data_IF_850886748337
#
_entry.id   IF_850886748337
#
_cell.length_a   1.000
_cell.length_b   1.000
_cell.length_c   1.000
_cell.angle_alpha   90.00
_cell.angle_beta   90.00
_cell.angle_gamma   90.00
#
_symmetry.space_group_name_H-M   'P 1'
#
loop_
_entity.id
_entity.type
_entity.pdbx_description
1 polymer ?
#
# COMPACT_ATOMS: atom_id res chain seq x y z
N UNK A 1 42.30 -8.46 -24.51
CA UNK A 1 41.50 -7.80 -24.04
C UNK A 1 40.72 -8.08 -23.26
N UNK A 2 40.94 -7.10 -21.81
CA UNK A 2 40.43 -7.53 -20.36
C UNK A 2 38.52 -7.84 -20.55
N UNK A 3 37.80 -8.68 -21.28
CA UNK A 3 36.50 -7.96 -21.43
C UNK A 3 35.49 -8.42 -20.37
N UNK A 4 36.49 -9.42 -19.21
CA UNK A 4 35.52 -9.08 -18.02
C UNK A 4 35.45 -7.97 -17.54
N UNK A 5 36.69 -7.24 -17.32
CA UNK A 5 36.85 -5.52 -16.24
C UNK A 5 35.76 -4.89 -17.40
N UNK A 6 35.49 -5.14 -18.37
CA UNK A 6 34.94 -3.99 -19.54
C UNK A 6 33.64 -4.38 -19.47
N UNK A 7 32.52 -5.43 -19.20
CA UNK A 7 31.58 -6.05 -19.27
C UNK A 7 30.88 -5.50 -17.57
N UNK A 8 32.21 -5.84 -16.46
CA UNK A 8 31.60 -5.57 -15.33
C UNK A 8 31.24 -3.87 -14.94
N UNK A 9 32.17 -3.13 -15.57
CA UNK A 9 32.28 -1.30 -15.40
C UNK A 9 30.70 -0.99 -16.41
N UNK A 10 30.73 -1.57 -17.52
CA UNK A 10 29.68 -1.41 -18.36
C UNK A 10 28.24 -1.78 -17.67
N UNK A 11 28.07 -2.56 -17.29
CA UNK A 11 26.63 -3.54 -15.67
C UNK A 11 26.95 -2.41 -14.57
N UNK A 12 27.86 -1.97 -13.91
CA UNK A 12 27.46 -0.96 -12.72
C UNK A 12 27.06 0.43 -13.32
N UNK A 13 27.67 0.94 -14.07
CA UNK A 13 27.18 2.12 -14.72
C UNK A 13 25.76 2.18 -15.81
N UNK A 14 25.25 0.90 -16.01
CA UNK A 14 24.14 0.33 -16.68
C UNK A 14 22.54 -0.05 -15.71
N UNK A 15 23.57 -0.28 -14.20
CA UNK A 15 22.58 -0.50 -12.73
C UNK A 15 22.10 1.35 -11.80
N UNK A 16 23.46 1.62 -12.51
CA UNK A 16 23.12 2.88 -11.43
C UNK A 16 21.85 4.00 -12.23
N UNK A 17 22.37 3.84 -13.68
CA UNK A 17 21.03 4.83 -14.53
C UNK A 17 19.53 4.29 -14.34
N UNK A 18 19.91 2.95 -13.84
CA UNK A 18 18.27 2.09 -13.88
C UNK A 18 17.89 2.05 -13.17
N UNK A 19 18.83 2.24 -11.81
CA UNK A 19 17.84 2.46 -10.55
C UNK A 19 17.23 3.52 -10.22
N UNK A 20 18.67 4.55 -10.89
CA UNK A 20 17.67 6.20 -10.64
C UNK A 20 16.55 6.32 -11.69
N UNK A 21 16.50 6.20 -12.69
CA UNK A 21 15.47 6.08 -13.43
C UNK A 21 14.21 5.52 -12.90
N UNK A 22 14.27 4.16 -11.88
CA UNK A 22 13.05 3.46 -11.61
C UNK A 22 12.81 4.36 -10.09
N UNK A 23 13.72 5.10 -9.10
CA UNK A 23 13.25 5.75 -8.39
C UNK A 23 12.53 6.99 -8.97
N UNK A 24 13.18 7.72 -9.99
CA UNK A 24 12.30 8.72 -10.55
C UNK A 24 11.17 8.07 -10.78
N UNK A 25 10.53 7.40 -11.81
CA UNK A 25 9.38 6.31 -11.96
C UNK A 25 8.54 6.38 -10.57
N UNK A 26 8.97 5.74 -9.75
CA UNK A 26 8.45 5.01 -8.53
C UNK A 26 8.09 6.13 -7.32
N UNK A 27 8.73 7.74 -7.45
CA UNK A 27 8.87 8.50 -6.43
C UNK A 27 7.08 9.27 -6.38
N UNK A 28 6.02 9.35 -6.92
CA UNK A 28 4.82 9.61 -6.55
C UNK A 28 4.35 8.53 -5.47
N UNK A 29 4.38 7.63 -5.87
CA UNK A 29 4.03 6.45 -4.86
C UNK A 29 4.56 6.26 -3.71
N UNK A 30 5.92 6.76 -3.35
CA UNK A 30 6.86 6.80 -1.76
C UNK A 30 5.88 7.93 -1.55
N UNK A 31 6.11 9.39 -2.18
CA UNK A 31 6.08 10.75 -1.29
C UNK A 31 4.21 10.29 -1.18
N UNK A 32 3.52 10.01 -1.70
CA UNK A 32 1.97 9.97 -1.84
C UNK A 32 1.19 8.85 -1.72
N UNK A 33 1.57 7.58 -0.95
CA UNK A 33 1.31 6.65 -1.02
C UNK A 33 -0.31 6.76 -0.72
N UNK A 34 -1.29 6.38 -1.32
CA UNK A 34 -2.63 6.10 -1.31
C UNK A 34 -3.20 5.02 -0.61
N UNK A 35 -3.37 5.49 0.96
CA UNK A 35 -3.30 4.75 1.18
C UNK A 35 -5.00 3.69 1.38
N UNK A 36 -4.85 2.79 0.83
CA UNK A 36 -5.99 2.25 -0.07
C UNK A 36 -6.68 1.20 1.55
N UNK A 37 -7.46 2.20 2.49
CA UNK A 37 -7.49 1.87 3.38
C UNK A 37 -9.45 1.68 3.43
N UNK A 38 -9.42 1.50 1.95
CA UNK A 38 -11.42 1.02 1.33
C UNK A 38 -12.37 0.01 2.17
N UNK A 39 -11.31 -0.81 2.92
CA UNK A 39 -11.95 -2.25 3.36
C UNK A 39 -12.09 -1.71 5.07
N UNK A 40 -12.12 -0.23 5.75
CA UNK A 40 -12.39 0.25 6.88
C UNK A 40 -13.40 0.63 7.25
N UNK A 41 -14.51 0.39 7.88
CA UNK A 41 -15.57 0.67 8.39
C UNK A 41 -15.32 1.14 9.60
N UNK A 42 -16.49 2.29 10.43
CA UNK A 42 -16.44 2.50 11.39
C UNK A 42 -18.21 2.42 11.88
N UNK A 43 -18.37 1.36 13.06
CA UNK A 43 -19.84 1.03 13.13
C UNK A 43 -19.94 1.92 14.61
N UNK A 44 -20.65 2.28 15.34
CA UNK A 44 -21.03 3.16 16.79
C UNK A 44 -22.12 1.57 17.08
N UNK A 45 -21.68 1.16 18.66
CA UNK A 45 -22.45 0.19 18.89
C UNK A 45 -23.53 1.01 19.28
N UNK A 46 -24.78 0.82 19.08
CA UNK A 46 -26.15 2.01 19.26
C UNK A 46 -26.34 1.66 20.64
N UNK A 47 -26.38 0.52 21.20
CA UNK A 47 -26.83 0.06 22.86
C UNK A 47 -25.42 0.59 23.80
N UNK A 48 -24.49 0.77 23.50
CA UNK A 48 -22.95 0.63 24.30
C UNK A 48 -21.97 1.63 24.05
N UNK A 49 -22.38 2.45 22.78
CA UNK A 49 -21.79 3.86 22.21
C UNK A 49 -19.78 3.56 22.38
N UNK A 50 -19.75 2.02 22.16
CA UNK A 50 -18.56 1.28 22.03
C UNK A 50 -17.80 1.76 20.42
N UNK A 51 -17.24 2.36 20.21
CA UNK A 51 -16.62 2.44 18.77
C UNK A 51 -15.97 0.78 18.11
N UNK A 52 -16.57 -0.06 17.21
CA UNK A 52 -16.62 -1.17 16.89
C UNK A 52 -15.66 -0.86 15.05
N UNK A 53 -14.31 -0.52 15.26
CA UNK A 53 -14.11 -0.92 13.44
C UNK A 53 -14.46 -2.18 13.06
N UNK A 54 -14.89 -2.33 11.74
CA UNK A 54 -15.29 -3.53 10.98
C UNK A 54 -14.81 -3.40 9.37
N UNK A 55 -14.02 -4.75 9.22
CA UNK A 55 -13.19 -5.09 7.67
C UNK A 55 -14.63 -5.22 6.83
N UNK A 56 -14.68 -4.90 5.54
CA UNK A 56 -15.60 -4.71 4.77
C UNK A 56 -15.90 -6.25 4.17
N UNK A 57 -14.81 -6.83 4.45
CA UNK A 57 -14.48 -8.83 4.71
C UNK A 57 -14.96 -9.59 5.37
N UNK A 58 -15.19 -8.72 6.78
CA UNK A 58 -15.78 -9.26 8.11
C UNK A 58 -17.57 -10.02 7.40
N UNK A 59 -17.89 -10.56 8.33
CA UNK A 59 -19.17 -11.07 8.44
C UNK A 59 -20.68 -10.40 9.03
N UNK A 60 -20.31 -9.27 9.32
CA UNK A 60 -21.01 -8.38 10.12
C UNK A 60 -21.28 -7.26 9.21
N UNK A 61 -20.32 -6.90 7.82
CA UNK A 61 -20.50 -5.91 6.55
C UNK A 61 -21.60 -5.92 6.18
N UNK A 62 -21.99 -7.42 5.98
CA UNK A 62 -23.20 -7.76 5.10
C UNK A 62 -24.55 -7.43 5.70
N UNK A 63 -24.53 -7.54 7.64
CA UNK A 63 -25.41 -7.43 7.98
C UNK A 63 -25.62 -5.75 8.38
N UNK A 64 -24.77 -5.20 8.45
CA UNK A 64 -24.53 -3.46 8.64
C UNK A 64 -25.46 -2.76 7.11
N UNK A 65 -25.12 -3.80 5.77
CA UNK A 65 -25.77 -3.27 4.40
C UNK A 65 -27.26 -3.34 5.04
N UNK A 66 -27.66 -4.70 5.20
CA UNK A 66 -28.77 -5.00 5.22
C UNK A 66 -29.36 -4.14 6.41
N UNK A 67 -29.13 -3.85 7.76
CA UNK A 67 -29.71 -2.82 8.23
C UNK A 67 -29.56 -1.53 7.88
N UNK A 68 -28.65 -0.88 7.17
CA UNK A 68 -28.53 0.36 6.09
C UNK A 68 -30.14 0.19 5.53
N UNK A 69 -30.12 -0.58 4.56
CA UNK A 69 -31.55 -1.04 3.48
C UNK A 69 -32.27 -1.09 4.46
N UNK A 70 -32.93 -1.34 5.45
CA UNK A 70 -34.13 -1.75 6.02
C UNK A 70 -34.54 -0.65 6.72
N UNK A 71 -33.50 0.85 6.93
CA UNK A 71 -33.70 2.17 7.17
C UNK A 71 -33.18 2.07 8.63
N UNK A 72 -32.99 1.12 9.23
CA UNK A 72 -32.68 1.49 10.63
C UNK A 72 -30.96 2.22 11.00
N UNK A 73 -30.69 2.18 9.97
CA UNK A 73 -28.83 2.92 10.12
C UNK A 73 -28.57 4.03 9.12
N UNK A 74 -27.82 5.24 9.17
CA UNK A 74 -28.26 6.39 8.18
C UNK A 74 -26.56 5.91 8.49
N UNK A 75 -26.01 6.42 7.14
CA UNK A 75 -24.53 6.59 6.65
C UNK A 75 -24.11 8.13 6.48
N UNK A 76 -22.84 8.40 7.64
CA UNK A 76 -22.43 10.09 7.81
C UNK A 76 -20.82 9.66 7.12
N UNK A 77 -20.55 10.24 6.23
CA UNK A 77 -19.41 10.34 6.01
C UNK A 77 -18.61 11.47 6.16
N UNK A 78 -17.06 11.17 6.68
CA UNK A 78 -16.31 12.03 7.81
C UNK A 78 -15.79 12.64 6.15
N UNK A 79 -15.57 14.42 6.62
CA UNK A 79 -14.50 14.98 5.63
C UNK A 79 -13.25 14.75 5.97
N UNK A 80 -12.83 14.71 4.71
CA UNK A 80 -11.47 14.76 4.29
C UNK A 80 -10.82 13.22 4.44
N UNK A 81 -11.71 12.53 4.89
CA UNK A 81 -11.96 10.78 4.53
C UNK A 81 -12.83 10.09 3.58
N UNK A 82 -12.19 10.00 2.81
CA UNK A 82 -13.40 9.90 1.86
C UNK A 82 -13.43 7.77 1.55
N UNK A 83 -12.74 7.09 2.42
CA UNK A 83 -12.73 5.70 3.13
C UNK A 83 -13.53 5.57 4.48
N UNK A 84 -13.72 6.40 5.19
CA UNK A 84 -14.35 6.70 6.33
C UNK A 84 -16.16 6.27 6.51
N UNK A 85 -16.59 5.75 6.75
CA UNK A 85 -17.77 5.62 6.78
C UNK A 85 -18.68 5.69 8.22
N UNK A 86 -19.53 5.88 9.05
CA UNK A 86 -19.65 5.60 10.40
C UNK A 86 -21.23 5.48 9.99
N UNK A 87 -21.66 4.16 10.28
CA UNK A 87 -23.10 3.83 10.46
C UNK A 87 -23.67 4.20 11.96
N UNK A 88 -24.72 4.97 11.67
CA UNK A 88 -25.13 5.20 12.92
C UNK A 88 -26.85 5.45 13.24
N UNK A 89 -27.62 5.43 13.93
CA UNK A 89 -28.82 4.53 13.88
C UNK A 89 -29.43 5.92 13.35
N UNK A 90 -30.86 5.44 12.72
CA UNK A 90 -31.71 6.26 11.45
C UNK A 90 -32.21 7.21 12.91
N UNK A 91 -32.30 8.50 12.62
CA UNK A 91 -32.87 9.47 13.19
C UNK A 91 -31.86 10.19 14.94
N UNK A 92 -30.77 9.50 14.75
CA UNK A 92 -29.84 10.33 15.45
C UNK A 92 -29.85 11.92 15.16
N UNK A 93 -29.78 12.71 16.61
CA UNK A 93 -29.73 14.15 16.31
C UNK A 93 -28.25 14.52 15.81
N UNK A 94 -28.18 15.74 14.92
CA UNK A 94 -27.00 16.10 14.85
C UNK A 94 -26.18 16.03 15.45
N UNK A 95 -26.15 16.97 16.60
CA UNK A 95 -25.22 16.88 18.10
C UNK A 95 -24.71 15.82 18.56
N UNK A 96 -25.57 14.50 18.40
CA UNK A 96 -25.33 13.24 18.45
C UNK A 96 -23.97 12.92 17.45
N UNK A 97 -24.49 12.87 16.00
CA UNK A 97 -23.51 12.76 15.09
C UNK A 97 -22.41 13.74 14.98
N UNK A 98 -22.18 15.06 15.47
CA UNK A 98 -21.28 15.71 15.62
C UNK A 98 -20.24 15.13 16.96
N UNK A 99 -20.79 14.64 17.69
CA UNK A 99 -20.12 14.13 19.00
C UNK A 99 -19.21 12.38 18.45
N UNK A 100 -20.11 12.06 17.44
CA UNK A 100 -19.44 10.87 17.01
C UNK A 100 -18.84 11.30 16.06
N UNK A 101 -18.67 12.05 15.51
CA UNK A 101 -17.75 12.31 14.18
C UNK A 101 -16.59 13.16 14.68
N UNK A 102 -16.62 13.88 16.38
CA UNK A 102 -15.66 14.31 16.93
C UNK A 102 -14.50 13.32 17.47
N UNK A 103 -15.59 12.56 17.84
CA UNK A 103 -14.27 11.02 18.70
C UNK A 103 -13.63 10.25 17.72
N UNK A 104 -14.40 9.64 16.55
CA UNK A 104 -14.15 8.85 16.04
C UNK A 104 -12.56 9.26 14.26
N UNK A 105 -13.00 10.76 14.10
CA UNK A 105 -11.93 11.47 13.54
C UNK A 105 -10.79 11.48 13.99
N UNK A 106 -10.27 11.81 14.86
CA UNK A 106 -8.99 11.66 15.48
C UNK A 106 -8.34 10.48 15.15
N UNK A 107 -9.09 8.82 15.30
CA UNK A 107 -8.54 7.86 15.77
C UNK A 107 -8.73 7.15 13.95
N UNK A 108 -9.45 7.52 13.21
CA UNK A 108 -9.59 7.22 11.87
C UNK A 108 -8.23 7.94 11.19
N UNK A 109 -8.16 9.26 11.24
CA UNK A 109 -6.73 9.98 11.03
C UNK A 109 -5.64 9.21 11.34
N UNK A 110 -5.08 8.86 12.74
CA UNK A 110 -4.19 8.32 13.19
C UNK A 110 -4.37 7.10 12.08
N UNK A 111 -5.35 6.61 12.08
CA UNK A 111 -5.05 5.17 11.54
C UNK A 111 -4.77 4.85 10.40
N UNK A 112 -5.56 6.02 8.90
CA UNK A 112 -5.42 6.60 8.09
C UNK A 112 -3.47 7.27 8.07
N UNK A 113 -2.96 7.63 8.68
CA UNK A 113 -1.68 7.89 9.01
C UNK A 113 -0.75 6.92 8.84
N UNK A 114 -0.98 5.95 9.94
CA UNK A 114 -0.37 4.92 10.37
C UNK A 114 -0.72 3.38 9.10
N UNK A 115 -1.50 3.95 7.93
CA UNK A 115 -1.66 2.32 7.46
C UNK A 115 -0.72 3.23 6.17
N UNK A 116 -0.89 4.86 6.20
CA UNK A 116 0.35 5.48 4.83
C UNK A 116 1.61 5.45 5.17
N UNK A 117 1.77 5.69 6.25
CA UNK A 117 3.46 5.33 6.67
C UNK A 117 3.64 3.57 6.62
N UNK A 118 3.14 2.98 6.85
CA UNK A 118 3.22 1.26 6.21
C UNK A 118 3.17 0.90 4.94
N UNK A 119 2.52 1.64 4.19
CA UNK A 119 2.17 1.39 2.64
C UNK A 119 3.21 2.20 1.99
N UNK A 120 4.03 2.95 2.32
CA UNK A 120 5.00 3.78 2.00
C UNK A 120 6.22 2.87 2.07
N UNK A 121 6.42 2.46 3.47
CA UNK A 121 7.94 1.36 3.87
C UNK A 121 7.31 0.23 2.39
N UNK A 122 6.55 -0.46 2.77
CA UNK A 122 6.23 -1.94 1.58
C UNK A 122 7.07 -1.08 0.29
N UNK A 123 6.00 0.22 -0.34
CA UNK A 123 6.50 0.37 -1.58
C UNK A 123 7.90 0.80 -1.85
N UNK A 124 8.65 1.37 -0.71
CA UNK A 124 10.18 1.92 -0.66
C UNK A 124 10.81 -0.46 -1.15
N UNK A 125 10.64 -0.74 -0.24
CA UNK A 125 10.95 -2.44 -0.05
C UNK A 125 11.09 -2.74 -1.39
N UNK A 126 9.60 -2.66 -1.93
CA UNK A 126 9.17 -3.50 -3.37
C UNK A 126 9.76 -2.68 -4.65
N UNK A 127 10.08 -1.26 -4.50
CA UNK A 127 10.83 -0.14 -5.74
C UNK A 127 12.45 -1.18 -5.30
N UNK A 128 12.93 -1.15 -4.06
CA UNK A 128 14.24 -1.59 -3.99
C UNK A 128 13.98 -2.92 -5.04
N UNK A 129 13.23 -4.01 -4.16
CA UNK A 129 13.37 -5.48 -4.96
C UNK A 129 13.52 -5.21 -6.50
N UNK A 130 12.42 -4.88 -6.94
CA UNK A 130 12.05 -4.59 -8.48
C UNK A 130 13.48 -3.87 -9.46
N UNK A 131 13.74 -2.77 -8.64
CA UNK A 131 14.98 -1.96 -9.17
C UNK A 131 16.05 -2.85 -9.43
N UNK A 132 16.73 -3.51 -8.46
CA UNK A 132 17.62 -4.66 -8.08
C UNK A 132 17.54 -5.24 -8.87
N UNK A 133 16.03 -5.75 -9.65
CA UNK A 133 15.98 -7.44 -10.12
C UNK A 133 16.61 -7.56 -11.62
N UNK A 134 16.73 -6.53 -12.40
CA UNK A 134 17.02 -6.35 -13.91
C UNK A 134 18.73 -6.34 -13.59
N UNK A 135 18.93 -5.57 -13.31
CA UNK A 135 20.41 -5.82 -12.96
C UNK A 135 21.29 -6.63 -12.64
N UNK A 136 20.53 -7.57 -11.87
CA UNK A 136 21.21 -8.73 -11.42
C UNK A 136 20.45 -9.92 -12.10
N UNK A 137 19.65 -9.93 -12.95
CA UNK A 137 19.61 -10.82 -14.11
C UNK A 137 20.13 -10.55 -15.51
N UNK A 138 20.21 -9.24 -15.25
CA UNK A 138 21.37 -9.09 -16.42
C UNK A 138 23.15 -9.76 -16.35
N UNK A 139 23.34 -9.41 -14.83
CA UNK A 139 24.71 -10.28 -14.10
C UNK A 139 24.94 -11.48 -14.51
N UNK A 140 24.13 -11.97 -14.04
CA UNK A 140 23.63 -13.71 -13.75
C UNK A 140 23.84 -14.02 -15.08
N UNK A 141 23.31 -13.13 -16.06
CA UNK A 141 23.27 -14.33 -17.68
C UNK A 141 24.36 -14.01 -18.23
N UNK A 142 25.22 -12.52 -17.50
CA UNK A 142 27.04 -12.55 -18.24
C UNK A 142 27.81 -13.24 -17.87
N UNK A 143 27.48 -13.63 -16.46
CA UNK A 143 28.10 -14.85 -15.80
C UNK A 143 27.78 -15.80 -16.47
N UNK A 144 26.53 -16.82 -16.51
CA UNK A 144 26.11 -17.99 -17.33
C UNK A 144 27.19 -17.45 -18.29
N UNK A 145 26.81 -16.47 -19.41
CA UNK A 145 27.79 -17.02 -21.06
C UNK A 145 29.13 -16.91 -20.57
N UNK A 146 29.77 -15.86 -19.33
CA UNK A 146 31.33 -15.99 -19.18
C UNK A 146 31.85 -17.50 -19.31
N UNK A 147 30.59 -18.55 -18.12
CA UNK A 147 31.09 -19.55 -18.02
C UNK A 147 30.96 -20.71 -18.98
N UNK A 148 30.00 -20.54 -19.84
CA UNK A 148 29.73 -21.31 -20.90
C UNK A 148 31.18 -21.18 -21.97
N UNK A 149 31.56 -19.37 -22.30
CA UNK A 149 32.69 -19.50 -23.26
C UNK A 149 34.26 -20.09 -22.65
N UNK A 150 34.00 -20.15 -21.06
CA UNK A 150 35.81 -20.14 -20.54
C UNK A 150 35.47 -22.03 -20.68
N UNK A 151 34.41 -22.74 -20.60
CA UNK A 151 34.08 -24.29 -20.39
C UNK A 151 34.34 -24.60 -22.25
N UNK A 152 33.85 -24.41 -23.07
CA UNK A 152 35.18 -24.58 -24.23
C UNK A 152 35.86 -24.62 -24.53
N UNK A 153 36.72 -23.40 -24.14
CA UNK A 153 38.10 -23.26 -24.34
C UNK A 153 39.21 -24.41 -23.48
N UNK A 154 38.55 -25.06 -22.79
CA UNK A 154 39.71 -25.63 -21.87
C UNK A 154 39.66 -27.20 -22.35
N UNK A 155 39.76 -27.01 -23.77
CA UNK A 155 39.27 -28.68 -24.32
C UNK A 155 39.94 -28.63 -25.65
N UNK A 156 40.08 -27.65 -26.35
CA UNK A 156 40.61 -27.23 -27.69
C UNK A 156 41.99 -26.61 -27.54
#
# INVERSE_FOLDING_TARGET
>A
MNWRKGFFRAWIAFSVVWAASFVLIMYPEINQPHADISTTGYLINPNTQELGTFEVTSKEYPLLVRDKNAGKLQVVKMEGLSWAEIYVPFGSTTDTINTYVDRIHPIAMAEEKNAAEAKRWRNVTDTIAMSLSIPIAVLLIGLALGWVVNGFRSRA
#
